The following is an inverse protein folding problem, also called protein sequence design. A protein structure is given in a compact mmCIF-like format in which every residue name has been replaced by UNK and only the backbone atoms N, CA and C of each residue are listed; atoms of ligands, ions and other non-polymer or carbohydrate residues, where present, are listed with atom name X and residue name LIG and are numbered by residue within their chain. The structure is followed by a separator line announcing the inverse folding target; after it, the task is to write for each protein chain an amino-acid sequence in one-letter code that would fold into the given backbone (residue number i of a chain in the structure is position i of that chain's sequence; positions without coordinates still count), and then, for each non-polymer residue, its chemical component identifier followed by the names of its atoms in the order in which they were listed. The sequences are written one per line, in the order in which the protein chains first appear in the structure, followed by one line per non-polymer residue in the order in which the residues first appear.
data_IF_417897891260
#
_entry.id   IF_417897891260
#
_cell.length_a   1.000
_cell.length_b   1.000
_cell.length_c   1.000
_cell.angle_alpha   90.00
_cell.angle_beta   90.00
_cell.angle_gamma   90.00
#
_symmetry.space_group_name_H-M   'P 1'
#
loop_
_entity.id
_entity.type
_entity.pdbx_description
1 polymer ?
#
# COMPACT_ATOMS: atom_id res chain seq x y z
N UNK A 1 -19.98 -25.42 -9.22
CA UNK A 1 -18.68 -24.20 -8.88
C UNK A 1 -17.55 -25.09 -7.91
N UNK A 2 -16.57 -25.29 -7.73
CA UNK A 2 -15.88 -25.84 -6.82
C UNK A 2 -14.90 -24.93 -6.30
N UNK A 3 -15.80 -24.66 -4.73
CA UNK A 3 -14.73 -23.51 -4.28
C UNK A 3 -13.23 -23.41 -3.26
N UNK A 4 -12.84 -24.64 -3.98
CA UNK A 4 -11.32 -25.22 -2.96
C UNK A 4 -10.10 -24.45 -4.08
N UNK A 5 -10.82 -23.23 -5.34
CA UNK A 5 -9.77 -22.72 -6.19
C UNK A 5 -9.55 -21.14 -6.14
N UNK A 6 -10.48 -20.74 -5.52
CA UNK A 6 -10.21 -18.84 -5.44
C UNK A 6 -8.99 -18.51 -4.08
N UNK A 7 -8.10 -17.81 -5.61
CA UNK A 7 -6.79 -17.37 -4.74
C UNK A 7 -7.13 -15.96 -4.15
N UNK A 8 -6.97 -15.47 -2.64
CA UNK A 8 -7.60 -14.22 -2.55
C UNK A 8 -5.85 -14.03 -1.56
N UNK A 9 -6.30 -12.61 -1.47
CA UNK A 9 -5.06 -11.74 -1.22
C UNK A 9 -5.85 -10.44 0.40
N UNK A 10 -5.30 -10.22 1.06
CA UNK A 10 -5.47 -8.87 1.92
C UNK A 10 -4.52 -8.16 1.32
N UNK A 11 -4.48 -7.13 1.16
CA UNK A 11 -3.57 -6.03 0.72
C UNK A 11 -3.70 -4.44 1.95
N UNK A 12 -3.22 -3.88 2.45
CA UNK A 12 -3.22 -2.61 2.82
C UNK A 12 -1.75 -1.61 2.54
N UNK A 13 -2.30 -0.52 2.41
CA UNK A 13 -1.24 0.41 1.95
C UNK A 13 -0.95 1.55 2.76
N UNK A 14 0.31 2.13 3.12
CA UNK A 14 0.50 3.02 3.88
C UNK A 14 1.13 4.12 2.32
N UNK A 15 0.63 5.43 3.10
CA UNK A 15 0.21 6.60 1.83
C UNK A 15 0.53 8.14 2.28
N UNK A 16 0.79 9.24 1.69
CA UNK A 16 0.49 10.54 2.15
C UNK A 16 0.34 11.34 0.91
N UNK A 17 -0.69 12.32 0.95
CA UNK A 17 -0.63 13.52 -0.03
C UNK A 17 0.49 14.60 0.29
N UNK A 18 0.85 15.11 -1.22
CA UNK A 18 2.33 16.10 -0.99
C UNK A 18 1.57 17.24 -1.86
N UNK A 19 0.60 18.14 -0.84
CA UNK A 19 -0.16 18.78 -2.00
C UNK A 19 -1.72 18.45 -2.41
N UNK A 20 -2.16 19.10 -3.41
CA UNK A 20 -3.66 18.64 -3.41
C UNK A 20 -4.13 16.97 -4.52
N UNK A 21 -3.17 16.86 -5.06
CA UNK A 21 -3.37 15.65 -6.53
C UNK A 21 -2.11 15.07 -6.44
N UNK A 22 -0.85 15.06 -5.38
CA UNK A 22 0.61 14.44 -5.60
C UNK A 22 0.21 12.58 -4.36
N UNK A 23 -0.55 11.62 -4.76
CA UNK A 23 -0.81 10.73 -3.84
C UNK A 23 0.47 9.78 -3.53
N UNK A 24 1.27 9.86 -3.09
CA UNK A 24 2.43 9.22 -2.56
C UNK A 24 2.40 7.78 -1.64
N UNK A 25 2.73 6.82 -2.56
CA UNK A 25 3.01 5.33 -1.84
C UNK A 25 3.76 5.71 -1.05
N UNK A 26 4.06 5.18 0.67
CA UNK A 26 5.09 4.76 1.22
C UNK A 26 5.36 4.02 1.60
N UNK A 27 4.48 2.77 1.47
CA UNK A 27 4.89 1.42 1.56
C UNK A 27 3.50 0.61 1.71
N UNK A 28 3.37 -0.76 1.49
CA UNK A 28 2.29 -1.78 1.48
C UNK A 28 2.41 -3.01 2.20
N UNK A 29 1.48 -3.69 2.67
CA UNK A 29 1.54 -4.79 2.58
C UNK A 29 0.45 -6.08 2.02
N UNK A 30 1.08 -7.00 2.24
CA UNK A 30 0.08 -8.02 0.88
C UNK A 30 0.04 -9.78 1.57
N UNK A 31 -1.10 -10.21 1.92
CA UNK A 31 -0.82 -11.37 2.52
C UNK A 31 -2.16 -12.29 1.90
N UNK A 32 -1.19 -13.39 1.07
CA UNK A 32 -2.67 -14.32 0.49
C UNK A 32 -2.79 -15.44 1.57
N UNK A 33 -3.55 -16.15 0.81
CA UNK A 33 -5.15 -17.27 1.35
C UNK A 33 -3.99 -18.25 1.96
N UNK A 34 -3.10 -18.45 1.19
CA UNK A 34 -2.16 -20.35 1.53
C UNK A 34 -1.08 -19.65 2.14
N UNK A 35 -0.63 -18.22 2.78
CA UNK A 35 0.48 -17.64 3.13
C UNK A 35 0.30 -17.29 4.70
N UNK A 36 -0.97 -17.88 5.03
CA UNK A 36 -1.24 -17.31 6.48
C UNK A 36 0.34 -17.50 7.21
N UNK A 37 0.77 -16.34 7.55
CA UNK A 37 2.24 -15.84 8.31
C UNK A 37 3.42 -15.76 7.43
N UNK A 38 3.28 -15.33 6.01
CA UNK A 38 4.05 -14.69 4.90
C UNK A 38 3.90 -13.32 4.40
N UNK A 39 3.89 -12.43 5.21
CA UNK A 39 3.29 -11.08 4.78
C UNK A 39 4.68 -10.43 3.75
N UNK A 40 4.41 -10.51 2.60
CA UNK A 40 4.71 -9.87 1.63
C UNK A 40 5.02 -7.81 2.01
N UNK A 41 6.02 -7.54 2.16
CA UNK A 41 5.85 -6.15 2.54
C UNK A 41 6.72 -5.78 1.04
N UNK A 42 6.28 -4.57 0.98
CA UNK A 42 6.48 -3.23 -0.39
C UNK A 42 7.11 -2.27 0.35
N UNK A 43 8.27 -2.28 0.36
CA UNK A 43 8.98 -1.34 1.17
C UNK A 43 10.53 -0.42 -0.17
N UNK A 44 10.64 0.67 0.42
CA UNK A 44 11.36 1.11 -0.88
C UNK A 44 11.73 2.82 -0.53
N UNK A 45 11.62 3.61 -1.46
CA UNK A 45 11.43 5.08 -1.78
C UNK A 45 10.21 5.15 -2.09
N UNK A 46 9.62 5.93 -1.50
CA UNK A 46 8.20 6.16 -1.85
C UNK A 46 8.09 6.49 -2.96
N UNK A 47 6.95 6.27 -3.60
CA UNK A 47 6.60 6.13 -5.30
C UNK A 47 5.48 7.42 -5.54
N UNK A 48 5.67 8.25 -6.47
CA UNK A 48 4.67 9.27 -6.60
C UNK A 48 4.01 8.60 -7.58
N UNK A 49 2.68 8.80 -7.38
CA UNK A 49 1.68 6.84 -7.80
C UNK A 49 1.29 7.52 -9.52
N UNK A 50 0.76 9.12 -9.73
CA UNK A 50 0.78 9.58 -10.74
C UNK A 50 1.86 10.11 -12.24
N UNK A 51 3.08 9.86 -11.42
CA UNK A 51 3.88 9.18 -12.17
C UNK A 51 4.97 8.34 -12.44
N UNK A 52 4.37 7.27 -11.55
CA UNK A 52 5.29 5.97 -11.60
C UNK A 52 6.55 5.76 -11.34
N UNK A 53 7.19 7.02 -10.71
CA UNK A 53 8.55 7.41 -10.68
C UNK A 53 8.82 7.53 -8.50
N UNK A 54 9.91 6.80 -8.12
CA UNK A 54 10.31 6.97 -6.74
C UNK A 54 10.00 8.45 -6.47
N UNK A 55 9.88 9.22 -5.53
CA UNK A 55 10.20 10.30 -5.08
C UNK A 55 11.38 10.54 -4.93
N UNK A 56 11.79 12.00 -5.60
CA UNK A 56 13.41 12.58 -5.75
C UNK A 56 13.63 12.95 -4.29
N UNK A 57 14.45 13.50 -3.42
CA UNK A 57 15.60 13.86 -2.48
C UNK A 57 14.46 15.00 -2.03
N UNK A 58 14.27 15.88 -2.87
CA UNK A 58 13.54 17.08 -2.32
C UNK A 58 11.86 16.78 -2.29
N UNK A 59 11.66 16.01 -2.95
CA UNK A 59 10.19 15.86 -2.88
C UNK A 59 10.32 14.59 -1.19
N UNK A 60 11.14 14.14 -1.15
CA UNK A 60 10.53 12.64 -0.03
C UNK A 60 11.19 14.47 1.80
N UNK A 61 12.13 15.06 1.04
CA UNK A 61 12.37 15.92 2.19
C UNK A 61 11.34 17.45 2.65
N UNK A 62 10.62 17.56 1.49
CA UNK A 62 9.12 18.15 1.36
C UNK A 62 7.93 17.34 2.61
N UNK A 63 7.84 16.12 2.02
CA UNK A 63 7.02 14.83 2.70
C UNK A 63 7.05 14.88 4.19
N UNK A 64 8.83 14.81 4.42
CA UNK A 64 8.45 14.16 6.09
C UNK A 64 8.30 15.82 6.58
N UNK A 65 8.82 17.12 5.89
CA UNK A 65 8.24 18.32 6.94
C UNK A 65 7.03 18.95 6.88
N UNK A 66 6.32 18.21 5.57
CA UNK A 66 4.77 18.11 5.18
C UNK A 66 3.83 17.49 6.71
N UNK A 67 5.02 16.38 6.99
CA UNK A 67 4.27 15.10 8.12
C UNK A 67 4.69 15.78 9.92
N UNK A 68 5.83 16.12 9.68
CA UNK A 68 6.00 17.15 10.55
C UNK A 68 5.39 18.34 11.13
N UNK A 69 4.96 18.66 10.01
CA UNK A 69 3.94 20.01 10.06
C UNK A 69 2.36 19.60 10.40
N UNK A 70 1.78 18.56 10.01
CA UNK A 70 0.78 18.00 10.32
C UNK A 70 0.61 17.32 11.88
N UNK A 71 1.62 16.71 12.16
CA UNK A 71 1.38 15.88 13.10
C UNK A 71 2.30 16.51 14.64
N UNK A 72 2.81 18.35 14.36
CA UNK A 72 3.02 19.16 15.38
C UNK A 72 2.56 18.89 16.70
N UNK A 73 3.34 18.40 17.60
CA UNK A 73 2.44 18.40 18.84
C UNK A 73 2.11 17.09 19.48
N UNK A 74 2.31 16.16 18.13
CA UNK A 74 1.44 14.93 18.38
C UNK A 74 2.66 13.95 18.28
N UNK A 75 3.77 13.75 19.09
CA UNK A 75 5.12 13.16 18.58
C UNK A 75 4.75 11.13 18.68
N UNK A 76 3.77 10.82 19.67
CA UNK A 76 3.60 9.23 19.82
C UNK A 76 3.08 8.99 18.52
N UNK A 77 2.09 10.12 17.28
CA UNK A 77 1.97 9.93 15.85
C UNK A 77 2.83 9.68 15.25
N UNK A 78 3.20 10.72 15.30
CA UNK A 78 4.64 11.19 14.25
C UNK A 78 5.25 10.02 14.08
N UNK A 79 6.14 9.77 15.27
CA UNK A 79 7.44 8.91 15.34
C UNK A 79 7.46 7.82 14.78
N UNK A 80 6.03 7.00 15.04
CA UNK A 80 6.19 5.65 14.27
C UNK A 80 5.78 6.11 12.96
N UNK A 81 5.22 7.24 12.23
CA UNK A 81 5.04 7.50 10.73
C UNK A 81 6.66 7.39 10.02
N UNK A 82 7.43 8.53 11.08
CA UNK A 82 8.59 8.54 10.15
C UNK A 82 9.63 7.81 10.34
N UNK A 83 9.61 6.33 11.46
CA UNK A 83 10.06 5.29 11.43
C UNK A 83 9.61 4.77 9.99
N UNK A 84 8.56 4.58 10.08
CA UNK A 84 8.06 3.50 8.76
C UNK A 84 8.94 3.95 7.44
N UNK A 85 8.51 5.17 7.25
CA UNK A 85 8.79 5.89 6.39
C UNK A 85 10.40 5.96 5.77
N UNK A 86 11.51 6.24 7.14
CA UNK A 86 12.78 5.57 6.94
C UNK A 86 13.02 4.29 6.83
N UNK A 87 12.35 3.49 7.82
CA UNK A 87 12.74 1.56 7.13
C UNK A 87 12.53 1.60 5.76
N UNK A 88 10.89 1.59 5.43
CA UNK A 88 10.98 1.59 4.27
C UNK A 88 11.69 2.30 2.80
N UNK A 89 12.38 3.46 2.80
CA UNK A 89 13.26 4.28 2.31
C UNK A 89 14.40 3.82 2.18
N UNK A 90 15.18 2.53 3.25
CA UNK A 90 16.23 2.20 3.85
C UNK A 90 16.15 0.88 3.62
N UNK A 91 14.95 -0.08 2.85
CA UNK A 91 14.68 -1.16 2.86
C UNK A 91 16.22 -1.52 2.04
N UNK A 92 16.79 -2.82 2.11
CA UNK A 92 17.93 -4.03 1.60
C UNK A 92 17.04 -4.39 0.34
N UNK A 93 15.69 -4.71 0.24
CA UNK A 93 15.24 -5.56 -0.24
C UNK A 93 13.98 -4.76 -1.22
N UNK A 94 14.50 -3.33 -1.85
CA UNK A 94 13.65 -2.14 -2.38
C UNK A 94 12.59 -2.90 -3.85
N UNK A 95 10.92 -2.93 -2.93
CA UNK A 95 10.50 -3.74 -4.16
C UNK A 95 9.15 -2.78 -4.10
N UNK A 96 9.08 -1.74 -3.90
CA UNK A 96 8.12 -0.62 -4.06
C UNK A 96 7.90 0.15 -5.03
N UNK A 97 7.56 -0.85 -6.32
CA UNK A 97 7.57 -0.20 -7.83
C UNK A 97 6.18 -1.06 -8.16
N UNK A 98 5.21 0.24 -9.39
CA UNK A 98 4.49 -0.48 -9.70
C UNK A 98 4.41 -1.53 -10.40
N UNK A 99 5.63 -2.16 -11.20
CA UNK A 99 5.72 -3.69 -11.79
C UNK A 99 5.50 -4.72 -10.88
N UNK A 100 6.48 -4.41 -9.64
CA UNK A 100 6.19 -5.59 -8.37
C UNK A 100 5.01 -5.66 -7.60
N UNK A 101 4.24 -4.21 -7.53
CA UNK A 101 2.72 -4.26 -7.07
C UNK A 101 2.07 -4.90 -7.67
N UNK A 102 1.85 -4.67 -9.11
CA UNK A 102 1.16 -5.47 -9.81
C UNK A 102 1.65 -6.87 -10.06
N UNK A 103 2.46 -7.34 -10.09
CA UNK A 103 3.25 -8.75 -10.54
C UNK A 103 2.78 -9.69 -8.81
N UNK A 104 2.42 -8.98 -8.46
CA UNK A 104 1.86 -9.35 -6.75
C UNK A 104 0.36 -10.10 -6.77
N UNK A 105 -0.39 -9.15 -7.51
CA UNK A 105 -1.86 -8.74 -7.19
C UNK A 105 -2.59 -9.88 -8.57
N UNK A 106 -1.83 -9.75 -9.61
CA UNK A 106 -1.90 -11.01 -10.82
C UNK A 106 -2.06 -12.05 -10.36
N UNK A 107 -1.85 -12.63 -9.37
CA UNK A 107 -1.79 -14.26 -8.95
C UNK A 107 -2.71 -14.58 -7.76
N UNK A 108 -3.46 -13.36 -7.86
CA UNK A 108 -5.15 -13.52 -6.74
C UNK A 108 -6.19 -13.19 -8.00
N UNK A 109 -7.21 -14.09 -7.44
CA UNK A 109 -8.36 -13.92 -8.64
C UNK A 109 -8.94 -12.44 -7.53
N UNK A 110 -8.52 -12.70 -6.34
CA UNK A 110 -9.62 -11.57 -5.66
C UNK A 110 -8.50 -10.92 -4.27
N UNK A 111 -8.35 -9.40 -4.70
CA UNK A 111 -7.65 -9.12 -3.60
C UNK A 111 -8.74 -8.05 -2.35
N UNK A 112 -9.09 -8.08 -1.03
CA UNK A 112 -9.46 -7.74 0.13
C UNK A 112 -8.64 -6.49 0.03
N UNK A 113 -8.91 -4.94 0.29
CA UNK A 113 -8.64 -4.08 1.05
C UNK A 113 -8.68 -3.50 2.78
N UNK A 114 -7.59 -3.50 3.00
CA UNK A 114 -8.29 -2.49 3.96
C UNK A 114 -8.39 -1.52 4.49
N UNK A 115 -7.69 -0.44 3.72
CA UNK A 115 -8.58 0.85 3.43
C UNK A 115 -9.70 1.15 2.40
N UNK A 116 -10.71 0.34 1.94
CA UNK A 116 -11.26 0.02 1.01
C UNK A 116 -11.08 1.53 -0.46
N UNK A 117 -11.85 2.72 0.55
CA UNK A 117 -12.26 3.77 -0.55
C UNK A 117 -10.39 4.10 -1.36
N UNK A 118 -9.43 4.45 -0.04
CA UNK A 118 -8.37 5.01 -0.79
C UNK A 118 -7.21 4.27 -1.20
N UNK A 119 -7.32 2.89 -1.05
CA UNK A 119 -6.32 1.60 -1.45
C UNK A 119 -7.25 1.44 -2.91
N UNK A 120 -8.56 1.89 -3.13
CA UNK A 120 -9.10 1.53 -4.67
C UNK A 120 -7.99 2.40 -5.70
N UNK A 121 -8.12 3.98 -4.92
CA UNK A 121 -7.62 5.17 -6.08
C UNK A 121 -6.13 4.55 -6.25
N UNK A 122 -5.35 4.34 -4.95
CA UNK A 122 -3.49 3.87 -5.44
C UNK A 122 -4.08 2.48 -6.20
N UNK A 123 -4.88 1.70 -6.64
CA UNK A 123 -4.58 0.81 -7.30
C UNK A 123 -5.22 1.21 -8.45
N UNK A 124 -5.99 2.03 -8.76
CA UNK A 124 -6.56 2.56 -9.73
C UNK A 124 -5.57 3.49 -10.69
N UNK A 125 -5.18 4.17 -10.03
CA UNK A 125 -3.59 4.79 -10.23
C UNK A 125 -2.63 3.71 -10.88
N UNK A 126 -2.74 2.99 -10.22
CA UNK A 126 -1.19 1.75 -10.70
C UNK A 126 -2.10 0.96 -11.85
N UNK A 127 -3.36 1.54 -12.44
CA UNK A 127 -3.74 0.53 -13.53
C UNK A 127 -4.37 -0.92 -12.93
N UNK A 128 -4.42 -1.31 -11.63
CA UNK A 128 -5.13 -2.55 -11.27
C UNK A 128 -5.92 -2.86 -12.22
N UNK A 129 -6.75 -3.92 -12.30
CA UNK A 129 -8.06 -4.44 -12.68
C UNK A 129 -9.26 -4.20 -11.23
N UNK A 130 -10.38 -3.81 -11.70
CA UNK A 130 -11.32 -3.69 -10.49
C UNK A 130 -11.41 -4.75 -9.26
N UNK A 131 -10.88 -4.62 -8.33
CA UNK A 131 -10.72 -5.58 -7.37
C UNK A 131 -11.89 -5.11 -6.33
N UNK A 132 -12.43 -6.47 -5.71
CA UNK A 132 -13.57 -6.09 -4.84
C UNK A 132 -13.54 -5.73 -3.49
N UNK A 133 -13.48 -5.04 -2.75
CA UNK A 133 -13.81 -4.58 -1.09
C UNK A 133 -14.49 -5.33 -0.63
N UNK A 134 -13.66 -6.15 0.30
CA UNK A 134 -15.08 -6.57 1.55
C UNK A 134 -14.82 -5.85 2.65
N UNK A 135 -15.44 -4.88 2.92
CA UNK A 135 -15.22 -4.77 4.29
C UNK A 135 -16.48 -5.45 5.18
N UNK A 136 -15.63 -6.43 6.25
CA UNK A 136 -16.29 -6.99 7.15
C UNK A 136 -14.96 -8.28 7.97
N UNK A 137 -15.47 -8.77 9.08
CA UNK A 137 -14.88 -9.59 9.80
C UNK A 137 -14.14 -10.42 8.71
N UNK A 138 -13.48 -11.45 8.25
CA UNK A 138 -12.97 -12.37 7.11
C UNK A 138 -13.81 -13.42 6.94
N UNK A 139 -14.75 -13.87 7.50
CA UNK A 139 -15.74 -14.26 7.11
C UNK A 139 -16.68 -13.92 6.38
N UNK A 140 -16.82 -12.81 5.77
CA UNK A 140 -17.77 -11.89 5.03
C UNK A 140 -17.12 -12.00 3.18
N UNK A 141 -16.28 -13.37 2.80
CA UNK A 141 -15.79 -13.63 1.66
C UNK A 141 -17.05 -14.01 1.68
N UNK A 142 -17.42 -13.99 -0.22
CA UNK A 142 -18.92 -14.03 -0.88
C UNK A 142 -19.18 -15.50 -0.91
N UNK A 143 -20.32 -15.95 0.19
CA UNK A 143 -20.57 -17.13 -0.22
C UNK A 143 -20.71 -17.69 -1.30
N UNK A 144 -19.76 -18.48 -1.97
CA UNK A 144 -20.37 -19.39 -2.52
C UNK A 144 -21.99 -20.05 -2.58
#
# INVERSE_FOLDING_TARGET
MNCSKIQYAVMDFEFTNLGRDNLILISGALMGRHSAGLVTKLEGRALLLKENRAVTQKEWKNMVHHLVRIFNGKPKTLYPILAQIYDSDHSTKPNLTKKQILNLIKNYDVIVLWEGSTDIKILDALGAPKVDIYGGPANTLPPC
#
